data_IF_387951375404
#
_entry.id   IF_387951375404
#
_cell.length_a   1.000
_cell.length_b   1.000
_cell.length_c   1.000
_cell.angle_alpha   90.00
_cell.angle_beta   90.00
_cell.angle_gamma   90.00
#
_symmetry.space_group_name_H-M   'P 1'
#
loop_
_entity.id
_entity.type
_entity.pdbx_description
1 polymer ?
#
# COMPACT_ATOMS: atom_id res chain seq x y z
N UNK A 1 6.71 -9.57 19.07
CA UNK A 1 5.85 -9.76 18.11
C UNK A 1 6.54 -10.09 16.81
N UNK A 2 6.52 -11.08 15.91
CA UNK A 2 6.61 -11.28 14.46
C UNK A 2 5.83 -10.76 13.72
N UNK A 3 6.71 -9.31 13.21
CA UNK A 3 5.90 -8.54 12.03
C UNK A 3 6.25 -9.09 10.87
N UNK A 4 4.89 -8.95 9.49
CA UNK A 4 6.01 -8.76 8.35
C UNK A 4 5.53 -7.36 7.88
N UNK A 5 6.24 -6.74 7.29
CA UNK A 5 6.15 -5.91 6.54
C UNK A 5 6.47 -6.10 4.85
N UNK A 6 5.07 -6.06 3.99
CA UNK A 6 5.24 -6.12 2.65
C UNK A 6 5.27 -4.51 1.96
N UNK A 7 5.85 -4.24 0.90
CA UNK A 7 6.08 -2.98 0.46
C UNK A 7 5.62 -3.85 -1.81
N UNK A 8 4.13 -3.19 -1.62
CA UNK A 8 3.84 -3.39 -2.81
C UNK A 8 3.68 -4.57 -3.19
N UNK A 9 3.04 -5.50 -2.45
CA UNK A 9 3.02 -6.97 -3.13
C UNK A 9 2.85 -7.32 -4.28
N UNK A 10 3.60 -7.94 -5.08
CA UNK A 10 3.41 -8.29 -6.80
C UNK A 10 1.83 -9.05 -7.49
N UNK A 11 1.38 -7.95 -7.77
CA UNK A 11 -0.23 -8.56 -8.50
C UNK A 11 -0.26 -9.88 -9.48
N UNK A 12 1.14 -9.97 -10.47
CA UNK A 12 0.80 -10.44 -11.37
C UNK A 12 1.34 -11.94 -10.68
N UNK A 13 -0.04 -12.71 -10.93
CA UNK A 13 0.42 -14.27 -10.76
C UNK A 13 -0.02 -14.55 -8.67
N UNK A 14 0.14 -13.43 -8.05
CA UNK A 14 -0.90 -13.70 -7.08
C UNK A 14 -2.06 -13.16 -6.45
N UNK A 15 -2.65 -11.92 -6.83
CA UNK A 15 -3.56 -11.57 -6.71
C UNK A 15 -4.71 -12.25 -6.98
N UNK A 16 -5.73 -12.48 -6.12
CA UNK A 16 -6.97 -13.64 -5.45
C UNK A 16 -6.35 -14.65 -5.91
N UNK A 17 -5.22 -15.21 -5.80
CA UNK A 17 -4.82 -16.73 -5.65
C UNK A 17 -5.71 -17.07 -3.79
N UNK A 18 -5.33 -18.57 -3.93
CA UNK A 18 -5.45 -18.84 -2.85
C UNK A 18 -4.84 -18.63 -1.50
N UNK A 19 -4.81 -18.57 -0.67
CA UNK A 19 -4.03 -17.37 0.82
C UNK A 19 -2.76 -18.38 1.04
N UNK A 20 -2.65 -20.03 0.66
CA UNK A 20 -0.92 -20.43 0.88
C UNK A 20 -0.35 -20.29 -0.42
N UNK A 21 -0.73 -19.40 -1.67
CA UNK A 21 0.35 -18.97 -2.42
C UNK A 21 0.98 -17.62 -2.15
N UNK A 22 -0.48 -16.63 -1.91
CA UNK A 22 0.29 -15.55 -1.71
C UNK A 22 0.16 -14.71 -0.58
N UNK A 23 0.63 -13.61 0.05
CA UNK A 23 0.46 -13.41 1.21
C UNK A 23 -1.05 -12.81 1.58
N UNK A 24 -0.73 -13.30 3.26
CA UNK A 24 -2.00 -12.90 3.81
C UNK A 24 -1.99 -12.47 5.83
N UNK A 25 -2.99 -11.69 5.83
CA UNK A 25 -2.68 -11.59 7.46
C UNK A 25 -2.13 -12.63 8.34
N UNK A 26 -2.55 -14.36 7.97
CA UNK A 26 -2.36 -15.28 8.61
C UNK A 26 -0.56 -15.55 8.76
N UNK A 27 0.51 -14.83 7.76
CA UNK A 27 1.50 -15.31 7.41
C UNK A 27 2.59 -15.11 8.96
N UNK A 28 1.51 -14.10 9.61
CA UNK A 28 2.58 -13.40 10.99
C UNK A 28 1.55 -12.92 11.86
N UNK A 29 1.92 -12.26 13.18
CA UNK A 29 1.25 -11.97 14.20
C UNK A 29 0.57 -10.19 13.58
N UNK A 30 1.37 -9.54 12.68
CA UNK A 30 1.04 -8.31 12.20
C UNK A 30 1.27 -8.53 10.90
N UNK A 31 0.95 -8.15 10.25
CA UNK A 31 1.14 -7.62 8.75
C UNK A 31 0.97 -6.46 8.28
N UNK A 32 2.02 -5.82 7.45
CA UNK A 32 1.57 -4.42 7.40
C UNK A 32 2.24 -4.26 5.99
N UNK A 33 1.02 -3.39 5.22
CA UNK A 33 1.20 -3.62 3.39
C UNK A 33 1.35 -2.00 3.10
N UNK A 34 2.05 -1.72 2.34
CA UNK A 34 2.09 -0.43 1.81
C UNK A 34 2.04 -0.89 0.17
N UNK A 35 0.46 -0.14 -0.12
CA UNK A 35 0.18 -0.45 -1.34
C UNK A 35 0.30 0.59 -2.17
N UNK A 36 1.22 0.75 -3.52
CA UNK A 36 1.81 1.94 -3.98
C UNK A 36 1.70 2.28 -5.68
N UNK A 37 0.92 0.49 -6.06
CA UNK A 37 0.83 0.76 -7.96
C UNK A 37 -0.17 -0.90 -7.60
N UNK A 38 -1.41 -0.82 -7.41
CA UNK A 38 -2.43 -1.13 -7.62
C UNK A 38 -3.22 -1.04 -8.81
N UNK A 39 -2.54 -0.38 -10.27
CA UNK A 39 -2.78 -0.45 -11.33
C UNK A 39 -3.15 -2.18 -11.67
N UNK A 40 -3.85 -1.63 -12.51
CA UNK A 40 -4.29 -3.13 -13.69
C UNK A 40 -2.94 -3.51 -14.10
N UNK A 41 -2.89 -4.76 -14.80
CA UNK A 41 -1.46 -5.10 -15.20
C UNK A 41 -1.67 -4.68 -16.67
N UNK A 42 -2.69 -4.44 -16.96
CA UNK A 42 -2.73 -4.10 -18.53
C UNK A 42 -2.91 -2.45 -18.74
N UNK A 43 -2.44 -1.83 -18.02
CA UNK A 43 -1.84 -0.34 -17.75
C UNK A 43 -1.00 0.24 -16.78
N UNK A 44 -0.17 -1.93 -16.87
CA UNK A 44 1.36 -1.84 -15.99
C UNK A 44 1.13 -1.49 -14.97
N UNK A 45 0.19 -2.14 -13.36
CA UNK A 45 -0.05 -2.20 -12.79
C UNK A 45 1.10 -3.05 -12.09
N UNK A 46 1.88 -2.78 -11.09
CA UNK A 46 2.77 -4.28 -10.53
C UNK A 46 2.34 -4.76 -9.42
N UNK A 47 1.41 -4.33 -8.50
CA UNK A 47 1.25 -4.55 -6.87
C UNK A 47 -0.22 -5.24 -6.90
N UNK A 48 -0.24 -5.42 -5.64
CA UNK A 48 -2.21 -6.35 -5.54
C UNK A 48 -2.42 -4.96 -5.02
N UNK A 49 -4.15 -5.35 -5.94
CA UNK A 49 -5.11 -4.10 -5.11
C UNK A 49 -5.69 -5.12 -3.88
N UNK A 50 -6.18 -5.71 -4.06
CA UNK A 50 -6.09 -6.86 -2.94
C UNK A 50 -5.49 -6.94 -1.17
N UNK A 51 -6.75 -6.52 -0.31
CA UNK A 51 -5.95 -6.33 0.86
C UNK A 51 -5.65 -7.26 1.56
N UNK A 52 -4.46 -7.40 1.98
CA UNK A 52 -4.26 -8.86 2.56
C UNK A 52 -2.78 -8.64 3.78
N UNK A 53 -2.99 -7.54 3.77
CA UNK A 53 -2.78 -7.48 5.38
C UNK A 53 -3.65 -7.54 6.44
N UNK A 54 -2.84 -6.89 8.11
CA UNK A 54 -3.74 -6.27 9.06
C UNK A 54 -4.11 -5.26 9.01
N UNK A 55 -3.02 -4.25 8.51
CA UNK A 55 -3.19 -3.23 7.91
C UNK A 55 -2.64 -2.50 6.56
N UNK A 56 -3.70 -2.57 5.65
CA UNK A 56 -3.30 -1.85 3.98
C UNK A 56 -3.31 -0.59 3.77
N UNK A 57 -2.66 -0.29 3.69
CA UNK A 57 -1.76 1.56 3.52
C UNK A 57 -1.94 1.49 1.76
N UNK A 58 -2.96 2.35 1.33
CA UNK A 58 -3.15 3.09 -0.05
C UNK A 58 -2.47 4.59 -0.21
N UNK A 59 -1.18 4.85 0.13
CA UNK A 59 -0.79 6.09 -0.08
C UNK A 59 -1.66 6.76 -1.45
N UNK A 60 -1.97 8.00 -1.22
CA UNK A 60 -2.15 8.70 -2.83
C UNK A 60 -3.71 8.03 -3.22
N UNK A 61 -4.02 6.79 -2.93
CA UNK A 61 -4.94 6.35 -3.11
C UNK A 61 -4.72 4.80 -3.70
N UNK A 62 -3.59 5.12 -3.94
CA UNK A 62 -2.36 3.13 -3.80
C UNK A 62 -2.32 3.25 -5.19
N UNK A 63 -2.56 4.08 -6.42
CA UNK A 63 -2.42 3.39 -7.49
C UNK A 63 -0.64 4.78 -8.64
N UNK A 64 -1.22 5.91 -8.38
CA UNK A 64 -0.12 6.68 -9.23
C UNK A 64 0.51 7.55 -7.90
N UNK A 65 0.95 7.76 -7.43
CA UNK A 65 2.28 8.14 -6.58
C UNK A 65 2.85 9.89 -7.48
N UNK A 66 3.06 10.74 -6.22
CA UNK A 66 3.46 11.80 -6.96
C UNK A 66 4.51 11.93 -6.73
N UNK A 67 4.90 12.37 -8.45
CA UNK A 67 6.56 12.80 -9.03
C UNK A 67 7.05 11.38 -9.76
N UNK A 68 6.09 10.47 -10.21
CA UNK A 68 5.69 9.45 -10.98
C UNK A 68 5.49 10.01 -12.19
N UNK A 69 6.54 9.59 -13.17
CA UNK A 69 5.61 9.83 -15.02
C UNK A 69 4.38 8.79 -14.98
N UNK A 70 3.21 10.16 -15.60
CA UNK A 70 2.03 9.34 -16.35
C UNK A 70 2.21 8.03 -16.65
N UNK A 71 1.34 7.27 -16.73
CA UNK A 71 1.05 5.56 -17.51
C UNK A 71 0.75 5.55 -18.94
N UNK A 72 0.42 7.10 -19.30
CA UNK A 72 0.20 6.96 -20.67
C UNK A 72 1.22 7.67 -21.59
N UNK A 73 1.96 8.49 -21.11
CA UNK A 73 3.30 8.90 -21.73
C UNK A 73 4.39 7.64 -21.34
N UNK A 74 4.55 6.62 -20.54
CA UNK A 74 5.37 5.65 -20.24
C UNK A 74 5.07 4.76 -21.60
N UNK A 75 3.63 3.86 -21.92
CA UNK A 75 3.60 3.39 -22.98
C UNK A 75 3.88 4.05 -23.91
N UNK A 76 3.34 5.28 -24.46
CA UNK A 76 3.59 5.74 -25.91
C UNK A 76 5.30 6.05 -25.85
N UNK A 77 5.58 6.83 -24.80
CA UNK A 77 6.97 6.67 -25.27
C UNK A 77 8.30 5.82 -24.68
N UNK A 78 7.82 4.72 -25.16
CA UNK A 78 8.39 3.32 -25.35
C UNK A 78 9.14 3.27 -26.29
N UNK A 79 9.79 4.01 -27.06
CA UNK A 79 10.98 3.66 -27.90
C UNK A 79 12.46 2.62 -27.62
N UNK A 80 12.26 1.49 -27.67
CA UNK A 80 13.10 0.25 -27.07
C UNK A 80 12.75 -0.86 -26.59
N UNK A 81 13.17 -2.26 -26.73
CA UNK A 81 12.50 -3.09 -25.51
C UNK A 81 12.51 -2.84 -24.09
N UNK A 82 11.78 -3.66 -23.48
CA UNK A 82 11.81 -3.38 -22.22
C UNK A 82 13.04 -3.53 -21.35
N UNK A 83 14.07 -3.48 -21.76
CA UNK A 83 15.54 -3.58 -21.17
C UNK A 83 16.12 -2.24 -21.35
N UNK A 84 15.92 -1.06 -21.84
CA UNK A 84 17.08 0.30 -22.09
C UNK A 84 16.42 1.30 -21.23
N UNK A 85 15.03 1.32 -20.89
CA UNK A 85 14.42 2.80 -20.42
C UNK A 85 12.99 2.74 -20.44
N UNK A 86 12.18 2.00 -20.96
CA UNK A 86 10.69 2.24 -20.68
C UNK A 86 10.65 1.28 -19.17
N UNK A 87 11.19 0.75 -18.75
CA UNK A 87 10.78 -0.59 -17.15
C UNK A 87 10.83 0.83 -16.55
N UNK A 88 12.33 1.75 -16.14
CA UNK A 88 12.13 2.45 -15.07
C UNK A 88 10.74 3.17 -15.23
N UNK A 89 9.74 3.90 -15.72
CA UNK A 89 8.73 4.70 -15.86
C UNK A 89 8.01 3.91 -14.97
N UNK A 90 7.21 2.84 -15.54
CA UNK A 90 6.69 1.77 -15.10
C UNK A 90 6.38 1.51 -13.77
N UNK A 91 7.69 1.02 -12.97
CA UNK A 91 8.14 1.18 -12.07
C UNK A 91 8.11 2.08 -10.78
N UNK A 92 8.11 3.23 -11.35
CA UNK A 92 8.41 4.58 -10.50
C UNK A 92 7.41 4.21 -9.29
N UNK A 93 5.85 4.08 -9.77
CA UNK A 93 4.94 4.20 -8.25
C UNK A 93 5.26 2.82 -7.72
N UNK A 94 5.78 1.89 -7.95
CA UNK A 94 6.09 0.34 -7.39
C UNK A 94 7.37 0.26 -6.50
N UNK A 95 8.41 1.20 -7.19
CA UNK A 95 9.25 1.32 -6.11
C UNK A 95 8.97 2.61 -5.08
N UNK A 96 7.95 3.94 -4.68
CA UNK A 96 7.34 4.38 -3.58
C UNK A 96 7.13 3.67 -2.38
N UNK A 97 7.04 2.66 -2.85
CA UNK A 97 6.69 1.95 -1.08
C UNK A 97 7.51 1.37 -0.55
N UNK A 98 9.07 1.58 -1.04
CA UNK A 98 9.97 1.36 0.10
C UNK A 98 10.67 2.59 0.20
N UNK A 99 10.72 3.32 -0.62
CA UNK A 99 10.74 4.76 -1.03
C UNK A 99 10.05 5.84 0.55
N UNK A 100 9.42 5.53 0.56
CA UNK A 100 8.09 5.74 1.93
C UNK A 100 8.16 5.45 2.82
N UNK A 101 8.43 3.69 2.97
CA UNK A 101 9.13 3.08 4.21
C UNK A 101 10.27 3.63 4.88
N UNK A 102 11.53 3.81 3.56
CA UNK A 102 12.61 4.30 4.24
C UNK A 102 12.40 5.74 4.76
N UNK A 103 11.85 6.67 4.84
CA UNK A 103 11.26 8.39 4.81
C UNK A 103 10.65 8.22 6.52
N UNK A 104 9.52 6.60 6.61
CA UNK A 104 9.29 6.50 7.92
C UNK A 104 9.72 6.31 9.08
N UNK A 105 11.22 6.03 8.65
CA UNK A 105 12.31 5.92 9.55
C UNK A 105 12.72 6.90 9.73
N UNK A 106 13.24 7.64 9.00
CA UNK A 106 14.14 8.87 8.99
C UNK A 106 13.42 10.53 9.42
N UNK A 107 11.95 10.94 8.90
CA UNK A 107 11.53 11.96 9.07
C UNK A 107 11.00 12.24 10.22
N UNK A 108 10.70 13.20 10.57
CA UNK A 108 10.13 13.52 11.81
C UNK A 108 8.69 13.67 11.76
N UNK A 109 8.04 13.76 10.43
CA UNK A 109 6.84 13.66 10.09
C UNK A 109 6.43 11.88 10.11
N UNK A 110 5.19 12.12 10.49
CA UNK A 110 4.71 10.21 10.54
C UNK A 110 3.34 10.43 9.58
N UNK A 111 3.56 9.72 8.57
CA UNK A 111 2.37 9.31 7.28
C UNK A 111 1.35 8.56 8.50
N UNK A 112 0.74 9.49 8.78
CA UNK A 112 -0.83 9.40 9.49
C UNK A 112 -1.81 8.67 8.59
N UNK A 113 -2.41 7.50 8.56
CA UNK A 113 -3.31 7.11 7.63
C UNK A 113 -4.91 6.89 8.33
N UNK A 114 -5.63 7.34 7.77
CA UNK A 114 -7.25 6.90 8.68
C UNK A 114 -7.71 5.91 7.71
N UNK A 115 -7.83 5.07 8.82
CA UNK A 115 -9.40 3.46 8.38
C UNK A 115 -10.33 4.01 7.82
N UNK A 116 -10.91 3.43 6.15
CA UNK A 116 -11.98 3.96 6.16
C UNK A 116 -13.27 3.08 6.60
N UNK A 117 -14.60 3.87 6.71
CA UNK A 117 -14.93 3.54 7.87
C UNK A 117 -16.06 2.72 7.04
N UNK A 118 -16.12 2.04 5.82
CA UNK A 118 -16.92 0.57 5.20
C UNK A 118 -16.15 -0.05 4.37
N UNK A 119 -15.06 -0.17 4.75
CA UNK A 119 -13.54 -0.75 3.95
C UNK A 119 -13.34 -0.30 2.39
N UNK A 120 -14.07 0.40 2.00
CA UNK A 120 -14.06 0.68 0.86
C UNK A 120 -13.12 2.08 0.33
N UNK A 121 -11.99 1.65 -0.32
CA UNK A 121 -10.92 2.87 -0.67
C UNK A 121 -11.44 3.81 -1.79
N UNK A 122 -12.43 3.21 -2.63
CA UNK A 122 -13.27 4.56 -3.53
C UNK A 122 -13.58 4.99 -2.74
N UNK A 123 -14.52 4.84 -1.96
CA UNK A 123 -15.63 5.67 -1.20
C UNK A 123 -14.80 6.71 0.01
N UNK A 124 -13.59 6.53 0.31
CA UNK A 124 -12.79 7.19 0.97
C UNK A 124 -12.11 8.41 0.30
N UNK A 125 -11.55 7.94 -1.56
CA UNK A 125 -11.03 8.47 -2.22
C UNK A 125 -11.66 9.61 -2.47
N UNK A 126 -13.08 9.38 -2.96
CA UNK A 126 -14.09 9.98 -3.17
C UNK A 126 -14.75 11.19 -2.25
N UNK A 127 -14.28 11.26 -1.17
CA UNK A 127 -14.93 12.28 0.39
C UNK A 127 -16.01 11.34 0.70
N UNK A 128 -16.38 10.28 0.21
CA UNK A 128 -17.54 9.78 0.62
C UNK A 128 -17.49 9.32 2.32
N UNK A 129 -15.99 8.21 2.26
CA UNK A 129 -16.01 8.11 3.56
C UNK A 129 -14.63 8.79 4.18
N UNK A 130 -14.08 9.63 3.28
CA UNK A 130 -12.69 10.42 3.39
C UNK A 130 -12.33 11.06 4.98
N UNK A 131 -12.90 11.11 5.48
CA UNK A 131 -12.50 12.09 6.53
C UNK A 131 -11.53 11.23 7.52
N UNK A 132 -10.66 12.47 8.16
CA UNK A 132 -9.63 12.10 9.08
C UNK A 132 -10.50 11.55 10.43
N UNK A 133 -10.12 10.20 10.41
CA UNK A 133 -10.46 9.86 12.16
C UNK A 133 -8.92 9.72 13.04
N UNK A 134 -8.79 10.65 13.62
CA UNK A 134 -7.72 11.06 14.50
C UNK A 134 -7.53 9.59 15.95
N UNK A 135 -8.50 9.52 16.28
CA UNK A 135 -8.69 8.47 17.25
C UNK A 135 -8.64 6.54 16.47
N UNK A 136 -8.94 6.57 15.25
CA UNK A 136 -8.28 5.07 14.98
C UNK A 136 -6.84 5.20 13.74
N UNK A 137 -6.64 5.95 14.06
CA UNK A 137 -5.70 6.63 12.56
C UNK A 137 -4.35 6.30 13.19
N UNK A 138 -3.59 5.13 12.05
CA UNK A 138 -1.94 4.88 12.30
C UNK A 138 -1.13 5.48 11.49
N UNK A 139 0.41 5.28 11.92
CA UNK A 139 0.95 5.48 10.80
C UNK A 139 1.82 4.44 10.18
N UNK A 140 1.41 5.09 9.07
CA UNK A 140 2.13 4.00 7.88
C UNK A 140 3.71 3.95 8.13
N UNK A 141 4.49 2.61 7.83
CA UNK A 141 5.79 2.36 7.42
C UNK A 141 5.94 1.69 9.11
N UNK A 142 7.44 1.87 9.57
CA UNK A 142 8.22 1.99 10.39
C UNK A 142 7.78 1.80 11.84
N UNK A 143 6.84 2.37 12.12
CA UNK A 143 5.56 2.73 13.71
C UNK A 143 4.39 1.81 13.26
N UNK A 144 4.24 1.21 12.29
CA UNK A 144 2.34 0.39 12.33
C UNK A 144 2.71 -0.31 13.18
N UNK A 145 3.77 -1.43 13.53
CA UNK A 145 3.11 -2.37 14.74
C UNK A 145 3.01 -1.89 16.30
N UNK A 146 3.43 -1.06 16.52
CA UNK A 146 3.35 -0.41 17.84
C UNK A 146 1.82 0.54 17.55
N UNK A 147 1.22 1.15 16.91
CA UNK A 147 0.09 1.98 16.73
C UNK A 147 -0.88 0.69 16.75
N UNK A 148 -0.72 -0.48 15.77
CA UNK A 148 -1.35 -1.86 15.59
C UNK A 148 -1.90 -2.16 17.26
N UNK A 149 -0.93 -2.53 18.01
CA UNK A 149 -0.99 -2.74 19.31
C UNK A 149 -2.21 -2.47 19.90
N UNK A 150 -1.36 -0.98 20.43
CA UNK A 150 -2.94 -0.03 20.83
C UNK A 150 -4.19 -0.17 20.74
N UNK A 151 -4.22 -0.34 19.44
CA UNK A 151 -5.67 -0.09 18.92
C UNK A 151 -6.18 -1.40 18.89
N UNK A 152 -5.36 -2.82 18.80
CA UNK A 152 -6.39 -3.73 19.39
C UNK A 152 -6.60 -4.11 20.74
N UNK A 153 -5.75 -3.27 21.80
CA UNK A 153 -6.04 -3.74 23.21
C UNK A 153 -6.91 -2.58 23.27
N UNK A 154 -7.02 -1.44 22.70
CA UNK A 154 -8.13 -0.60 22.79
C UNK A 154 -9.85 -1.37 22.69
N UNK A 155 -9.60 -1.56 21.43
CA UNK A 155 -10.70 -2.58 20.80
C UNK A 155 -11.11 -3.77 21.80
N UNK A 156 -10.34 -4.52 22.27
CA UNK A 156 -10.57 -5.58 22.96
C UNK A 156 -10.67 -5.09 24.39
N UNK A 157 -10.83 -4.25 24.86
CA UNK A 157 -11.42 -3.77 26.35
C UNK A 157 -12.63 -3.02 26.03
N UNK A 158 -13.01 -3.56 24.95
CA UNK A 158 -14.66 -2.40 24.72
C UNK A 158 -15.77 -4.05 24.50
N UNK A 159 -15.16 -5.41 24.71
CA UNK A 159 -16.05 -6.52 24.50
C UNK A 159 -15.87 -7.71 25.42
#
# INVERSE_FOLDING_TARGET
>A
MVSNLALDPAGPYFENCDVIVRLDHTDAEFVDVIHADTNLIRTMGMGMHQATGHADFYPNGGHDQPACPSRILSILFIEGTIYEGGVQYVLCDHEKAHEMYIESITSGCRFMASPTADNNLDNYVDGITGYYDAANAMPMGFHADKSYMILRHNTSNLT
#
